data_IF_076738542136
#
_entry.id   IF_076738542136
#
_cell.length_a   1.000
_cell.length_b   1.000
_cell.length_c   1.000
_cell.angle_alpha   90.00
_cell.angle_beta   90.00
_cell.angle_gamma   90.00
#
_symmetry.space_group_name_H-M   'P 1'
#
loop_
_entity.id
_entity.type
_entity.pdbx_description
1 polymer ?
#
# COMPACT_ATOMS: atom_id res chain seq x y z
N UNK A 1 -31.65 -11.54 13.26
CA UNK A 1 -31.75 -12.19 14.64
C UNK A 1 -30.24 -12.49 14.73
N UNK A 2 -29.87 -11.78 16.11
CA UNK A 2 -28.43 -11.86 16.86
C UNK A 2 -27.96 -13.60 17.07
N UNK A 3 -27.84 -14.00 16.04
CA UNK A 3 -26.96 -15.40 17.29
C UNK A 3 -25.78 -15.24 17.86
N UNK A 4 -26.19 -15.37 18.99
CA UNK A 4 -25.51 -15.19 20.10
C UNK A 4 -24.73 -16.55 19.97
N UNK A 5 -23.36 -16.88 19.92
CA UNK A 5 -22.52 -17.72 19.62
C UNK A 5 -22.36 -18.62 21.01
N UNK A 6 -23.04 -18.80 22.15
CA UNK A 6 -22.53 -19.37 23.15
C UNK A 6 -21.17 -20.00 23.70
N UNK A 7 -20.84 -20.27 22.61
CA UNK A 7 -18.97 -20.98 22.99
C UNK A 7 -18.70 -21.01 21.41
N UNK A 8 -17.59 -19.71 21.46
CA UNK A 8 -16.08 -20.37 21.09
C UNK A 8 -14.91 -21.10 21.11
N UNK A 9 -15.25 -22.04 20.49
CA UNK A 9 -13.71 -23.01 20.28
C UNK A 9 -12.53 -22.22 19.88
N UNK A 10 -11.30 -22.00 19.97
CA UNK A 10 -10.20 -21.83 19.73
C UNK A 10 -9.16 -22.83 19.24
N UNK A 11 -9.94 -23.57 18.13
CA UNK A 11 -9.19 -24.03 16.96
C UNK A 11 -8.78 -24.19 15.89
N UNK A 12 -8.30 -22.93 15.78
CA UNK A 12 -7.84 -22.31 14.79
C UNK A 12 -6.22 -22.62 15.00
N UNK A 13 -5.20 -22.33 13.69
CA UNK A 13 -3.81 -21.98 13.80
C UNK A 13 -3.76 -21.36 12.79
N UNK A 14 -2.38 -21.19 12.39
CA UNK A 14 -2.09 -20.16 12.01
C UNK A 14 -0.54 -19.89 11.42
N UNK A 15 0.22 -19.72 9.91
CA UNK A 15 1.66 -19.86 9.86
C UNK A 15 1.82 -18.76 9.12
N UNK A 16 3.34 -18.09 9.63
CA UNK A 16 3.94 -17.40 8.61
C UNK A 16 5.21 -17.23 8.87
N UNK A 17 5.97 -17.18 7.81
CA UNK A 17 7.13 -17.08 7.42
C UNK A 17 7.70 -16.50 5.90
N UNK A 18 8.60 -16.40 6.10
CA UNK A 18 9.35 -15.34 4.87
C UNK A 18 10.87 -14.89 4.90
N UNK A 19 11.21 -14.43 4.40
CA UNK A 19 12.43 -13.72 4.12
C UNK A 19 12.05 -12.00 4.24
N UNK A 20 13.09 -11.40 4.77
CA UNK A 20 13.15 -10.25 4.14
C UNK A 20 15.04 -9.57 4.42
N UNK A 21 15.04 -9.03 3.15
CA UNK A 21 16.57 -7.98 2.90
C UNK A 21 16.09 -6.61 2.51
N UNK A 22 16.80 -5.77 3.81
CA UNK A 22 17.05 -4.38 3.75
C UNK A 22 18.89 -3.93 3.39
N UNK A 23 18.34 -3.22 2.37
CA UNK A 23 19.85 -2.56 2.09
C UNK A 23 19.62 -0.83 2.20
N UNK A 24 20.59 0.18 3.13
CA UNK A 24 20.49 1.23 3.10
C UNK A 24 21.89 1.71 2.85
N UNK A 25 21.58 3.28 2.72
CA UNK A 25 22.75 3.77 2.10
C UNK A 25 22.48 5.25 2.91
N UNK A 26 22.76 5.24 4.23
CA UNK A 26 22.61 6.84 4.68
C UNK A 26 23.69 7.64 3.71
N UNK A 27 22.75 9.20 3.88
CA UNK A 27 22.83 10.08 3.16
C UNK A 27 24.66 10.72 2.81
N UNK A 28 25.11 10.44 2.26
CA UNK A 28 26.82 10.51 1.65
C UNK A 28 26.46 11.27 0.17
N UNK A 29 28.09 11.83 -0.43
CA UNK A 29 28.16 12.21 -1.17
C UNK A 29 27.13 12.86 -2.13
N UNK A 30 25.76 13.36 -1.44
CA UNK A 30 25.26 14.44 -2.00
C UNK A 30 23.74 13.86 -2.28
N UNK A 31 23.73 11.79 -1.81
CA UNK A 31 22.78 11.19 -2.33
C UNK A 31 22.33 9.87 -0.88
N UNK A 32 21.08 9.49 -1.20
CA UNK A 32 21.01 8.60 -0.07
C UNK A 32 20.40 7.20 -0.79
N UNK A 33 20.00 6.19 -0.57
CA UNK A 33 19.15 4.89 -0.88
C UNK A 33 18.41 3.93 -0.07
N UNK A 34 17.29 3.69 0.21
CA UNK A 34 17.00 2.33 1.05
C UNK A 34 16.12 1.47 0.17
N UNK A 35 16.40 0.10 0.13
CA UNK A 35 15.56 -0.91 -0.26
C UNK A 35 15.38 -2.40 0.63
N UNK A 36 14.21 -2.54 0.45
CA UNK A 36 13.20 -3.45 1.53
C UNK A 36 12.63 -4.35 0.15
N UNK A 37 13.13 -5.89 0.60
CA UNK A 37 12.51 -6.65 -0.50
C UNK A 37 11.96 -8.27 0.78
N UNK A 38 10.57 -8.30 0.62
CA UNK A 38 10.26 -9.33 2.10
C UNK A 38 9.33 -10.33 0.81
N UNK A 39 9.85 -12.05 0.94
CA UNK A 39 8.93 -12.89 0.27
C UNK A 39 8.37 -13.59 1.51
N UNK A 40 6.61 -13.60 1.44
CA UNK A 40 6.30 -14.37 2.41
C UNK A 40 5.56 -15.21 2.30
N UNK A 41 4.86 -16.57 2.91
CA UNK A 41 3.84 -17.56 3.18
C UNK A 41 2.90 -16.60 3.94
N UNK A 42 1.87 -16.49 4.54
CA UNK A 42 0.99 -16.39 5.26
C UNK A 42 -0.39 -16.77 4.92
N UNK A 43 -0.98 -18.15 5.92
CA UNK A 43 -1.84 -18.67 6.03
C UNK A 43 -2.53 -18.40 7.19
N UNK A 44 -3.47 -19.60 7.26
CA UNK A 44 -4.48 -20.05 8.75
C UNK A 44 -5.40 -21.22 8.69
N UNK A 45 -5.54 -21.67 9.12
CA UNK A 45 -6.46 -22.72 9.35
C UNK A 45 -7.85 -22.80 10.54
N UNK A 46 -9.35 -22.60 9.74
CA UNK A 46 -10.42 -22.35 11.19
C UNK A 46 -10.79 -23.49 11.39
N UNK A 47 -11.91 -23.29 12.38
CA UNK A 47 -12.48 -24.48 13.10
C UNK A 47 -13.13 -25.61 12.19
N UNK A 48 -12.92 -24.98 10.98
CA UNK A 48 -13.45 -26.35 9.78
C UNK A 48 -12.16 -27.10 9.45
N UNK A 49 -10.95 -26.63 9.14
CA UNK A 49 -9.50 -27.35 9.10
C UNK A 49 -9.57 -27.27 7.63
N UNK A 50 -9.85 -25.96 7.50
CA UNK A 50 -9.61 -25.58 5.98
C UNK A 50 -8.22 -24.60 5.77
N UNK A 51 -7.19 -24.88 5.09
CA UNK A 51 -6.33 -23.94 5.23
C UNK A 51 -6.53 -23.14 4.26
N UNK A 52 -6.24 -21.83 4.88
CA UNK A 52 -6.60 -20.14 3.67
C UNK A 52 -5.74 -19.32 3.86
N UNK A 53 -5.12 -18.33 3.44
CA UNK A 53 -4.54 -17.52 3.31
C UNK A 53 -5.33 -16.49 3.78
N UNK A 54 -4.30 -15.67 4.33
CA UNK A 54 -4.52 -14.43 4.91
C UNK A 54 -4.88 -12.92 4.16
N UNK A 55 -5.67 -12.43 4.42
CA UNK A 55 -6.06 -11.37 3.92
C UNK A 55 -4.58 -10.65 3.54
N UNK A 56 -3.33 -10.57 4.32
CA UNK A 56 -2.08 -10.08 3.94
C UNK A 56 -0.80 -10.39 3.19
N UNK A 57 -1.29 -12.08 2.84
CA UNK A 57 -0.67 -12.79 2.11
C UNK A 57 -0.18 -12.74 0.62
N UNK A 58 0.10 -11.15 0.94
CA UNK A 58 0.38 -10.85 -0.78
C UNK A 58 1.20 -11.36 -1.47
N UNK A 59 2.42 -12.38 -0.71
CA UNK A 59 3.45 -13.10 -1.20
C UNK A 59 4.73 -12.54 -1.31
N UNK A 60 4.85 -11.23 -1.68
CA UNK A 60 6.12 -10.39 -1.83
C UNK A 60 5.99 -9.03 -1.59
N UNK A 61 6.78 -8.08 -0.96
CA UNK A 61 6.46 -6.72 -0.83
C UNK A 61 7.86 -6.57 -1.17
N UNK A 62 8.16 -5.01 -2.13
CA UNK A 62 9.59 -4.45 -2.63
C UNK A 62 9.24 -2.88 -2.35
N UNK A 63 10.24 -2.62 -1.51
CA UNK A 63 9.61 -0.67 -1.43
C UNK A 63 11.37 -0.27 -2.18
N UNK A 64 11.70 0.82 -2.83
CA UNK A 64 12.92 1.34 -3.37
C UNK A 64 12.92 2.91 -3.13
N UNK A 65 13.92 3.30 -2.54
CA UNK A 65 13.67 4.63 -2.00
C UNK A 65 15.32 4.98 -2.64
N UNK A 66 15.35 6.60 -3.25
CA UNK A 66 16.44 6.84 -3.45
C UNK A 66 16.32 8.53 -4.07
N UNK A 67 17.41 8.84 -3.39
CA UNK A 67 17.47 10.39 -2.89
C UNK A 67 18.44 10.79 -3.17
N UNK A 68 18.72 12.47 -4.62
CA UNK A 68 20.14 12.64 -4.48
C UNK A 68 19.77 14.53 -4.42
N UNK A 69 20.61 15.21 -4.17
CA UNK A 69 20.84 16.81 -4.01
C UNK A 69 21.99 16.69 -4.60
N UNK A 70 22.01 17.76 -5.27
CA UNK A 70 23.07 18.49 -6.98
C UNK A 70 23.27 19.88 -6.14
N UNK A 71 24.37 19.91 -5.94
CA UNK A 71 24.48 21.11 -5.76
C UNK A 71 25.44 22.24 -6.63
N UNK A 72 24.16 22.57 -7.22
CA UNK A 72 24.28 23.83 -8.76
C UNK A 72 25.32 24.92 -8.01
N UNK A 73 24.95 25.48 -7.05
CA UNK A 73 26.03 26.78 -6.65
C UNK A 73 26.56 26.47 -4.92
N UNK A 74 27.20 27.33 -4.49
CA UNK A 74 27.11 27.55 -3.27
C UNK A 74 25.47 27.82 -2.40
N UNK A 75 24.68 28.23 -2.95
CA UNK A 75 23.67 28.77 -2.33
C UNK A 75 22.32 27.88 -3.44
N UNK A 76 22.18 27.52 -4.12
CA UNK A 76 21.70 26.44 -4.81
C UNK A 76 21.66 24.89 -4.76
N UNK A 77 21.01 24.75 -4.25
CA UNK A 77 20.37 22.88 -4.35
C UNK A 77 19.42 22.40 -5.16
N UNK A 78 19.71 21.58 -5.90
CA UNK A 78 18.44 20.91 -6.25
C UNK A 78 18.18 19.30 -6.02
N UNK A 79 16.96 19.26 -5.54
CA UNK A 79 16.91 17.76 -4.79
C UNK A 79 16.06 17.17 -5.72
N UNK A 80 16.23 15.71 -5.51
CA UNK A 80 15.60 14.89 -6.19
C UNK A 80 15.27 13.52 -5.95
N UNK A 81 14.10 13.04 -5.80
CA UNK A 81 13.93 11.74 -5.22
C UNK A 81 12.80 10.86 -5.92
N UNK A 82 13.00 9.28 -6.07
CA UNK A 82 11.92 8.60 -6.32
C UNK A 82 11.60 7.61 -5.23
N UNK A 83 10.45 7.06 -5.16
CA UNK A 83 10.21 6.21 -4.17
C UNK A 83 9.04 5.60 -5.18
N UNK A 84 9.35 3.94 -4.80
CA UNK A 84 8.63 2.93 -5.40
C UNK A 84 7.96 2.13 -4.82
N UNK A 85 6.84 1.01 -4.64
CA UNK A 85 6.01 0.35 -3.84
C UNK A 85 5.70 -0.57 -4.85
N UNK A 86 5.97 -1.83 -4.49
CA UNK A 86 5.24 -2.94 -5.02
C UNK A 86 4.59 -4.05 -4.17
N UNK A 87 3.44 -4.66 -4.06
CA UNK A 87 3.05 -5.56 -3.37
C UNK A 87 2.26 -6.78 -4.08
N UNK A 88 2.25 -7.92 -3.96
CA UNK A 88 1.56 -8.49 -4.50
C UNK A 88 0.50 -8.23 -3.86
N UNK A 89 -0.68 -9.16 -5.03
CA UNK A 89 -2.47 -8.77 -4.88
C UNK A 89 -2.98 -9.56 -3.50
N UNK A 90 -3.61 -8.65 -3.19
CA UNK A 90 -4.12 -9.11 -1.43
C UNK A 90 -5.07 -9.84 -1.67
N UNK A 91 -5.50 -10.98 -0.89
CA UNK A 91 -6.94 -12.00 -0.97
C UNK A 91 -7.94 -11.59 -0.02
N UNK A 92 -9.27 -11.26 -0.69
CA UNK A 92 -10.35 -11.21 -0.40
C UNK A 92 -11.57 -12.28 -0.35
N UNK A 93 -12.39 -11.98 0.48
CA UNK A 93 -13.17 -13.21 -0.03
C UNK A 93 -14.35 -12.07 -0.63
N UNK A 94 -15.16 -13.36 -2.00
CA UNK A 94 -15.63 -12.91 -2.80
C UNK A 94 -17.07 -12.15 -1.56
N UNK A 95 -17.58 -11.55 -2.48
CA UNK A 95 -19.18 -10.83 -2.16
C UNK A 95 -19.54 -11.84 -3.44
N UNK A 96 -20.94 -12.04 -2.46
CA UNK A 96 -22.15 -13.06 -3.24
C UNK A 96 -23.05 -11.90 -3.56
N UNK A 97 -22.97 -11.54 -5.08
CA UNK A 97 -24.36 -10.61 -5.30
C UNK A 97 -25.34 -10.52 -5.51
N UNK A 98 -25.64 -11.96 -5.72
CA UNK A 98 -27.43 -12.53 -5.28
C UNK A 98 -27.92 -12.64 -4.00
N UNK A 99 -27.26 -12.94 -3.00
CA UNK A 99 -27.21 -12.79 -1.58
C UNK A 99 -27.58 -11.81 -0.72
N UNK A 100 -26.65 -11.06 -1.32
CA UNK A 100 -26.67 -9.24 -1.50
C UNK A 100 -27.70 -8.41 -1.46
N UNK A 101 -28.36 -8.72 -2.75
CA UNK A 101 -29.00 -8.42 -3.25
C UNK A 101 -30.74 -8.71 -2.96
N UNK A 102 -30.43 -9.73 -2.06
CA UNK A 102 -31.64 -10.32 -1.78
C UNK A 102 -31.81 -9.66 0.12
N UNK A 103 -30.70 -9.89 0.81
CA UNK A 103 -30.49 -9.06 2.05
C UNK A 103 -30.18 -7.70 1.97
N UNK A 104 -30.46 -6.90 0.91
CA UNK A 104 -29.74 -5.53 0.86
C UNK A 104 -28.59 -5.39 1.59
N UNK A 105 -27.96 -5.73 1.79
CA UNK A 105 -26.44 -5.38 2.32
C UNK A 105 -25.39 -6.75 1.33
N UNK A 106 -24.18 -6.04 2.14
CA UNK A 106 -22.76 -6.99 2.09
C UNK A 106 -23.41 -8.30 2.55
N UNK A 107 -23.16 -9.27 1.37
CA UNK A 107 -22.93 -10.67 2.13
C UNK A 107 -21.63 -11.60 1.21
N UNK A 108 -21.33 -11.92 2.28
CA UNK A 108 -19.88 -12.83 1.36
C UNK A 108 -20.01 -14.43 1.36
N UNK A 109 -19.05 -14.98 0.29
CA UNK A 109 -19.47 -16.47 0.15
C UNK A 109 -18.11 -17.27 1.76
N UNK A 110 -18.76 -17.82 2.46
CA UNK A 110 -17.86 -18.37 3.78
C UNK A 110 -17.54 -19.20 3.46
N UNK A 111 -17.50 -19.93 2.37
CA UNK A 111 -16.67 -21.48 2.23
C UNK A 111 -15.96 -20.81 1.38
N UNK A 112 -15.39 -19.67 1.36
CA UNK A 112 -14.48 -19.01 -0.48
C UNK A 112 -13.56 -17.92 0.91
N UNK A 113 -13.48 -17.94 2.20
CA UNK A 113 -12.76 -16.70 2.60
C UNK A 113 -10.92 -16.70 1.85
N UNK A 114 -11.08 -15.51 1.58
CA UNK A 114 -9.68 -15.10 1.17
C UNK A 114 -9.30 -16.05 -0.07
N UNK A 115 -10.19 -16.49 -0.66
CA UNK A 115 -10.03 -16.95 -2.15
C UNK A 115 -9.58 -16.26 -3.78
N UNK A 116 -10.23 -15.09 -3.56
CA UNK A 116 -9.82 -14.19 -4.81
C UNK A 116 -8.47 -13.15 -4.43
N UNK A 117 -7.82 -13.19 -5.45
CA UNK A 117 -6.34 -12.47 -5.19
C UNK A 117 -6.59 -11.15 -6.25
N UNK A 118 -6.60 -9.92 -5.70
CA UNK A 118 -6.61 -8.61 -6.71
C UNK A 118 -5.60 -8.71 -7.18
N UNK A 119 -5.15 -7.76 -8.54
CA UNK A 119 -4.03 -7.34 -8.88
C UNK A 119 -3.21 -6.74 -7.74
N UNK A 120 -1.66 -6.94 -8.49
CA UNK A 120 -0.95 -6.25 -7.51
C UNK A 120 -0.85 -5.11 -7.56
N UNK A 121 -0.14 -4.26 -6.02
CA UNK A 121 -0.09 -3.16 -5.96
C UNK A 121 1.40 -2.63 -6.07
N UNK A 122 1.37 -1.15 -7.27
CA UNK A 122 2.35 -0.88 -7.31
C UNK A 122 1.94 0.77 -7.05
N UNK A 123 3.16 1.73 -6.94
CA UNK A 123 2.98 2.86 -6.79
C UNK A 123 4.50 3.45 -7.16
N UNK A 124 4.73 4.71 -7.90
CA UNK A 124 5.28 5.45 -8.07
C UNK A 124 5.17 6.70 -7.61
N UNK A 125 6.41 7.57 -6.86
CA UNK A 125 6.48 8.57 -6.27
C UNK A 125 7.79 9.73 -6.63
N UNK A 126 7.62 10.90 -7.26
CA UNK A 126 8.56 11.72 -7.70
C UNK A 126 8.25 12.86 -6.89
N UNK A 127 9.99 13.17 -6.28
CA UNK A 127 9.93 14.75 -5.71
C UNK A 127 11.04 15.25 -6.39
N UNK A 128 10.40 16.60 -6.92
CA UNK A 128 11.47 17.84 -7.44
C UNK A 128 11.66 18.60 -6.03
N UNK A 129 12.60 19.16 -6.03
CA UNK A 129 12.73 20.44 -5.07
C UNK A 129 13.89 21.31 -5.45
N UNK A 130 14.06 22.54 -4.74
CA UNK A 130 14.74 23.67 -4.88
C UNK A 130 15.41 24.14 -3.55
N UNK A 131 16.36 24.22 -2.97
CA UNK A 131 17.12 24.54 -1.18
C UNK A 131 17.52 26.27 -2.19
N UNK A 132 17.15 26.97 -1.32
CA UNK A 132 18.28 28.44 -1.43
C UNK A 132 18.93 28.58 -0.23
N UNK A 133 19.96 28.64 -0.07
CA UNK A 133 21.03 29.22 1.21
C UNK A 133 21.19 30.76 1.47
N UNK A 134 20.59 31.38 1.89
CA UNK A 134 20.34 32.87 2.11
C UNK A 134 21.73 33.44 3.25
N UNK A 135 22.55 32.33 3.27
CA UNK A 135 23.33 32.73 4.62
C UNK A 135 22.55 33.00 5.98
N UNK A 136 21.50 33.71 6.23
CA UNK A 136 20.76 33.69 7.51
C UNK A 136 19.21 32.91 7.35
N UNK A 137 19.16 32.56 6.49
CA UNK A 137 17.75 32.08 5.89
C UNK A 137 18.10 30.90 4.98
N UNK A 138 17.41 30.05 5.23
CA UNK A 138 17.00 28.72 4.03
C UNK A 138 15.76 28.84 3.59
N UNK A 139 15.72 28.78 2.13
CA UNK A 139 14.60 28.50 1.82
C UNK A 139 14.16 27.18 0.84
N UNK A 140 13.16 26.41 1.08
CA UNK A 140 13.09 25.43 -0.13
C UNK A 140 11.53 25.15 -0.38
N UNK A 141 11.84 24.70 -1.83
CA UNK A 141 10.28 24.76 -2.73
C UNK A 141 10.24 23.17 -3.12
N UNK A 142 9.41 22.37 -2.72
CA UNK A 142 8.83 21.17 -3.59
C UNK A 142 7.71 20.65 -4.07
N UNK A 143 8.11 19.71 -4.45
CA UNK A 143 6.69 19.46 -5.42
C UNK A 143 6.98 17.83 -5.34
N UNK A 144 6.00 17.09 -4.68
CA UNK A 144 5.75 15.73 -4.42
C UNK A 144 4.84 15.31 -5.27
N UNK A 145 5.02 14.58 -6.29
CA UNK A 145 4.26 13.91 -7.51
C UNK A 145 4.11 12.30 -6.99
N UNK A 146 3.01 12.28 -6.07
CA UNK A 146 2.62 10.77 -5.87
C UNK A 146 1.90 10.65 -6.85
N UNK A 147 2.13 9.01 -6.93
CA UNK A 147 1.26 7.56 -8.27
C UNK A 147 1.68 8.64 -9.72
N UNK A 148 2.89 8.46 -9.96
CA UNK A 148 3.48 9.40 -10.90
C UNK A 148 3.18 8.73 -12.11
N UNK A 149 2.67 7.52 -12.46
CA UNK A 149 2.32 6.42 -13.35
C UNK A 149 0.77 6.23 -13.50
N UNK A 150 -0.28 7.17 -12.55
CA UNK A 150 -1.66 6.64 -12.42
C UNK A 150 -1.90 5.68 -12.30
N UNK A 151 -1.53 4.64 -11.58
CA UNK A 151 -1.64 3.04 -11.38
C UNK A 151 -3.17 3.45 -10.66
N UNK A 152 -4.26 2.71 -10.77
CA UNK A 152 -5.27 2.68 -10.05
C UNK A 152 -5.45 1.11 -9.14
N UNK A 153 -4.64 1.37 -8.09
CA UNK A 153 -4.72 0.48 -6.94
C UNK A 153 -5.85 0.45 -6.30
N UNK A 154 -6.51 -1.02 -6.02
CA UNK A 154 -7.32 -1.32 -5.22
C UNK A 154 -7.59 -1.40 -3.92
N UNK A 155 -8.67 -0.54 -3.29
CA UNK A 155 -8.44 -0.29 -1.69
C UNK A 155 -9.53 -1.67 -1.30
N UNK A 156 -10.71 -1.73 -1.83
CA UNK A 156 -11.63 -2.57 -1.70
C UNK A 156 -12.71 -2.80 -2.42
N UNK A 157 -13.84 -3.87 -2.66
CA UNK A 157 -14.88 -3.92 -2.92
C UNK A 157 -15.94 -3.86 -2.39
N UNK A 158 -17.08 -2.87 -2.21
CA UNK A 158 -18.50 -2.52 -1.73
C UNK A 158 -19.17 -2.95 -2.63
N UNK A 159 -20.33 -3.61 -2.06
CA UNK A 159 -22.27 -4.06 -2.92
C UNK A 159 -22.70 -2.63 -2.51
N UNK A 160 -23.58 -1.94 -3.70
CA UNK A 160 -24.03 -1.12 -3.59
C UNK A 160 -25.63 -1.04 -3.54
N UNK A 161 -26.16 -1.32 -2.75
CA UNK A 161 -27.66 -1.87 -2.52
C UNK A 161 -28.46 -0.86 -3.36
N UNK A 162 -28.37 0.67 -3.96
CA UNK A 162 -29.20 1.00 -4.74
C UNK A 162 -29.27 0.57 -6.23
N UNK A 163 -27.92 0.39 -6.63
CA UNK A 163 -27.78 0.01 -7.97
C UNK A 163 -27.75 -1.75 -8.30
N UNK A 164 -27.59 -2.50 -7.04
CA UNK A 164 -27.08 -3.86 -7.20
C UNK A 164 -26.35 -4.17 -8.06
N UNK A 165 -25.29 -3.62 -7.65
CA UNK A 165 -23.52 -4.09 -7.94
C UNK A 165 -22.73 -3.96 -7.21
N UNK A 166 -21.54 -4.54 -7.53
CA UNK A 166 -19.92 -4.25 -6.52
C UNK A 166 -19.64 -3.51 -7.13
N UNK A 167 -19.04 -2.57 -6.73
CA UNK A 167 -18.20 -1.45 -6.91
C UNK A 167 -17.02 -1.98 -6.38
N UNK A 168 -15.75 -1.43 -7.25
CA UNK A 168 -14.51 -1.24 -7.11
C UNK A 168 -13.82 0.06 -6.53
N UNK A 169 -13.55 0.26 -5.62
CA UNK A 169 -13.06 1.31 -5.06
C UNK A 169 -11.15 1.40 -5.20
N UNK A 170 -11.02 2.75 -6.09
CA UNK A 170 -9.64 2.53 -5.66
C UNK A 170 -8.68 3.76 -5.17
N UNK A 171 -7.46 3.32 -4.42
CA UNK A 171 -6.68 4.68 -4.16
C UNK A 171 -6.61 5.69 -5.14
N UNK A 172 -6.20 6.79 -4.04
CA UNK A 172 -5.83 8.19 -5.14
C UNK A 172 -4.93 7.97 -6.30
N UNK A 173 -5.26 8.19 -7.36
CA UNK A 173 -4.19 7.98 -8.34
C UNK A 173 -3.00 9.27 -8.28
N UNK A 174 -3.04 10.18 -9.47
CA UNK A 174 -2.12 10.71 -10.07
C UNK A 174 -2.28 12.46 -8.86
N UNK A 175 -1.61 12.45 -8.14
CA UNK A 175 -1.85 13.69 -6.89
C UNK A 175 -0.28 14.76 -7.12
N UNK A 176 -0.19 15.88 -7.11
CA UNK A 176 0.98 16.66 -6.79
C UNK A 176 0.63 17.45 -5.66
N UNK A 177 1.53 17.42 -4.55
CA UNK A 177 1.92 18.69 -3.42
C UNK A 177 2.71 19.47 -3.36
N UNK A 178 2.41 20.79 -3.51
CA UNK A 178 3.55 21.80 -3.75
C UNK A 178 3.89 22.35 -1.85
N UNK A 179 5.09 22.04 -1.66
CA UNK A 179 5.30 22.45 -0.35
C UNK A 179 6.37 23.54 -0.42
N UNK A 180 6.24 24.91 0.07
CA UNK A 180 7.09 25.68 0.45
C UNK A 180 7.40 25.53 1.78
N UNK A 181 8.95 25.89 2.23
CA UNK A 181 9.40 25.27 3.81
C UNK A 181 10.47 27.17 3.48
N UNK A 182 10.45 27.85 5.09
CA UNK A 182 11.46 28.89 5.16
C UNK A 182 11.59 28.51 6.86
N UNK A 183 12.81 28.60 6.59
CA UNK A 183 13.88 28.81 7.84
C UNK A 183 14.52 29.65 8.01
N UNK A 184 14.76 30.76 9.42
CA UNK A 184 15.33 31.51 9.98
C UNK A 184 16.07 31.67 11.19
#
# INVERSE_FOLDING_TARGET
>A
VTDNVDSLINNGSGRNFGLEFTGERFFSDGWYALATISVFDSKYKGSDGVERNTAFNTGYAANVLFGKEWALSQTFTLITSIRSSFLGGRYLTPLNQQASAAAGQAVFFDDRAFSDRQDPYFRMDVRLGYRWELGWSTMELTLDIQNVTDNQNVILQRYNPRTNTIATEFQQGFFVIPTFRWTF
#
